data_IF_700010686133
#
_entry.id   IF_700010686133
#
_cell.length_a   1.000
_cell.length_b   1.000
_cell.length_c   1.000
_cell.angle_alpha   90.00
_cell.angle_beta   90.00
_cell.angle_gamma   90.00
#
_symmetry.space_group_name_H-M   'P 1'
#
loop_
_entity.id
_entity.type
_entity.pdbx_description
1 polymer ?
#
# COMPACT_ATOMS: atom_id res chain seq x y z
N UNK A 1 -7.06 30.25 -23.35
CA UNK A 1 -7.33 29.81 -22.06
C UNK A 1 -8.86 30.13 -21.78
N UNK A 2 -9.13 29.14 -20.72
CA UNK A 2 -10.58 29.72 -19.98
C UNK A 2 -10.10 31.24 -18.67
N UNK A 3 -11.27 32.33 -19.35
CA UNK A 3 -10.81 32.96 -18.54
C UNK A 3 -10.98 33.25 -17.38
N UNK A 4 -12.35 32.03 -16.35
CA UNK A 4 -12.37 31.77 -15.42
C UNK A 4 -10.99 31.01 -14.68
N UNK A 5 -10.35 30.60 -15.38
CA UNK A 5 -9.28 29.72 -14.50
C UNK A 5 -7.61 30.94 -14.18
N UNK A 6 -8.03 31.99 -14.90
CA UNK A 6 -6.72 32.71 -15.05
C UNK A 6 -7.34 34.61 -14.27
N UNK A 7 -9.16 34.42 -13.93
CA UNK A 7 -9.05 35.69 -13.26
C UNK A 7 -8.50 35.95 -11.52
N UNK A 8 -8.09 36.81 -11.64
CA UNK A 8 -7.58 36.97 -9.85
C UNK A 8 -8.56 37.91 -9.33
N UNK A 9 -9.93 37.46 -9.26
CA UNK A 9 -10.95 38.58 -9.25
C UNK A 9 -11.76 37.29 -8.33
N UNK A 10 -12.71 37.75 -7.38
CA UNK A 10 -13.81 37.56 -6.33
C UNK A 10 -14.24 36.37 -7.20
N UNK A 11 -14.51 35.54 -6.98
CA UNK A 11 -15.59 34.07 -8.16
C UNK A 11 -16.88 34.63 -7.71
N UNK A 12 -16.96 34.85 -6.66
CA UNK A 12 -18.54 34.51 -6.58
C UNK A 12 -19.25 36.40 -7.55
N UNK A 13 -18.63 37.37 -7.25
CA UNK A 13 -18.70 38.70 -8.17
C UNK A 13 -18.64 38.39 -9.43
N UNK A 14 -17.15 37.21 -10.05
CA UNK A 14 -17.40 37.29 -11.52
C UNK A 14 -18.29 36.17 -11.62
N UNK A 15 -19.05 35.52 -11.37
CA UNK A 15 -19.75 34.40 -11.59
C UNK A 15 -21.07 35.20 -11.56
N UNK A 16 -21.67 36.47 -10.90
CA UNK A 16 -22.81 37.29 -10.97
C UNK A 16 -22.78 37.73 -12.54
N UNK A 17 -21.10 38.32 -12.63
CA UNK A 17 -21.31 39.47 -13.93
C UNK A 17 -21.30 38.34 -14.98
N UNK A 18 -20.86 37.01 -15.06
CA UNK A 18 -20.96 35.90 -16.26
C UNK A 18 -22.74 35.84 -16.24
N UNK A 19 -23.53 35.63 -15.28
CA UNK A 19 -24.46 35.39 -15.36
C UNK A 19 -25.52 36.51 -15.84
N UNK A 20 -24.91 37.63 -15.62
CA UNK A 20 -25.47 39.09 -16.05
C UNK A 20 -25.25 39.81 -17.35
N UNK A 21 -23.91 39.38 -17.76
CA UNK A 21 -23.01 40.17 -19.09
C UNK A 21 -22.89 39.15 -19.84
N UNK A 22 -22.69 37.92 -19.60
CA UNK A 22 -22.02 36.69 -20.18
C UNK A 22 -20.60 36.93 -20.80
N UNK A 23 -19.74 37.25 -19.70
CA UNK A 23 -18.48 37.51 -19.41
C UNK A 23 -17.91 37.41 -18.45
N UNK A 24 -16.36 36.64 -18.27
CA UNK A 24 -15.48 36.81 -16.74
C UNK A 24 -14.63 38.13 -17.05
N UNK A 25 -14.93 38.98 -16.16
CA UNK A 25 -13.63 40.25 -15.98
C UNK A 25 -12.12 39.65 -15.34
N UNK A 26 -11.64 40.12 -16.19
CA UNK A 26 -9.94 39.72 -15.99
C UNK A 26 -9.16 40.92 -15.21
N UNK A 27 -9.89 42.32 -15.18
CA UNK A 27 -9.35 43.31 -14.06
C UNK A 27 -10.34 43.65 -13.13
N UNK A 28 -9.99 44.85 -11.97
CA UNK A 28 -10.13 44.96 -11.29
C UNK A 28 -11.32 46.54 -11.26
N UNK A 29 -10.60 47.07 -12.23
CA UNK A 29 -11.18 48.70 -13.59
C UNK A 29 -11.88 48.11 -14.10
N UNK A 30 -12.39 46.83 -14.33
CA UNK A 30 -14.09 46.43 -15.00
C UNK A 30 -15.41 47.08 -14.26
N UNK A 31 -15.84 48.32 -15.14
CA UNK A 31 -16.80 48.83 -14.72
C UNK A 31 -18.04 47.83 -13.93
N UNK A 32 -18.61 46.76 -14.75
CA UNK A 32 -19.49 45.92 -14.02
C UNK A 32 -18.76 45.10 -12.95
N UNK A 33 -17.72 44.78 -12.52
CA UNK A 33 -17.06 44.11 -11.51
C UNK A 33 -17.03 45.29 -10.33
N UNK A 34 -16.47 46.73 -10.82
CA UNK A 34 -16.48 47.74 -9.51
C UNK A 34 -18.21 47.70 -8.62
N UNK A 35 -19.38 48.25 -10.09
CA UNK A 35 -20.91 47.76 -9.68
C UNK A 35 -21.40 46.77 -8.91
N UNK A 36 -21.16 45.69 -9.26
CA UNK A 36 -21.53 44.49 -8.73
C UNK A 36 -21.13 44.35 -6.85
N UNK A 37 -19.59 44.86 -6.73
CA UNK A 37 -19.23 44.87 -5.92
C UNK A 37 -19.51 45.90 -5.13
N UNK A 38 -19.55 47.43 -5.46
CA UNK A 38 -21.06 48.38 -5.03
C UNK A 38 -21.97 47.89 -4.57
N UNK A 39 -23.19 46.58 -5.33
CA UNK A 39 -24.14 46.47 -5.00
C UNK A 39 -23.77 45.56 -3.35
N UNK A 40 -22.85 44.49 -3.87
CA UNK A 40 -22.95 43.51 -2.49
C UNK A 40 -22.36 44.34 -1.28
N UNK A 41 -21.56 45.00 -1.75
CA UNK A 41 -21.65 46.36 -0.19
C UNK A 41 -22.67 46.63 0.12
N UNK A 42 -23.55 47.11 -0.49
CA UNK A 42 -24.62 48.08 -0.15
C UNK A 42 -25.96 47.51 0.35
N UNK A 43 -25.82 46.07 -0.11
CA UNK A 43 -26.65 44.96 0.80
C UNK A 43 -26.19 44.01 1.60
N UNK A 44 -24.92 44.46 2.10
CA UNK A 44 -24.33 43.67 3.43
C UNK A 44 -23.88 42.31 2.87
N UNK A 45 -23.81 42.16 2.09
CA UNK A 45 -23.22 40.51 2.25
C UNK A 45 -22.06 40.16 2.82
N UNK A 46 -22.40 39.02 3.13
CA UNK A 46 -20.94 38.74 3.76
C UNK A 46 -19.31 38.50 3.36
N UNK A 47 -18.37 38.53 3.62
CA UNK A 47 -17.35 38.75 2.78
C UNK A 47 -16.96 37.41 2.49
N UNK A 48 -16.27 37.51 0.81
CA UNK A 48 -16.01 36.12 0.30
C UNK A 48 -15.05 35.43 0.52
N UNK A 49 -15.37 33.94 0.98
CA UNK A 49 -14.51 32.86 1.21
C UNK A 49 -13.75 32.00 0.04
N UNK A 50 -14.15 32.82 -1.27
CA UNK A 50 -13.42 32.22 -2.31
C UNK A 50 -12.00 31.90 -2.52
N UNK A 51 -11.18 31.18 -3.33
CA UNK A 51 -9.64 31.05 -3.50
C UNK A 51 -9.13 32.37 -3.87
N UNK A 52 -9.32 33.11 -4.70
CA UNK A 52 -9.43 34.43 -4.96
C UNK A 52 -9.33 35.31 -3.20
N UNK A 53 -10.27 35.25 -2.56
CA UNK A 53 -10.77 36.43 -1.33
C UNK A 53 -9.73 36.07 0.14
N UNK A 54 -10.12 34.32 0.12
CA UNK A 54 -9.45 34.18 1.34
C UNK A 54 -8.32 33.05 0.70
N UNK A 55 -7.49 33.75 0.46
CA UNK A 55 -5.97 32.74 -0.10
C UNK A 55 -5.47 31.79 1.28
N UNK A 56 -5.72 32.48 1.79
CA UNK A 56 -4.75 31.95 3.58
C UNK A 56 -5.59 30.55 4.03
N UNK A 57 -6.49 30.71 3.97
CA UNK A 57 -7.75 29.73 4.54
C UNK A 57 -7.92 28.30 3.49
N UNK A 58 -7.72 29.19 2.10
CA UNK A 58 -7.70 28.21 1.08
C UNK A 58 -5.99 27.00 0.81
N UNK A 59 -5.41 27.99 1.24
CA UNK A 59 -3.75 27.31 1.22
C UNK A 59 -3.75 26.77 2.38
N UNK A 60 -4.46 26.95 3.36
CA UNK A 60 -4.33 26.10 4.78
C UNK A 60 -5.23 24.82 5.23
N UNK A 61 -6.32 25.20 4.38
CA UNK A 61 -7.08 23.46 3.51
C UNK A 61 -6.79 22.99 2.43
N UNK A 62 -6.00 23.11 1.65
CA UNK A 62 -5.29 22.20 0.34
C UNK A 62 -3.89 22.01 1.59
N UNK A 63 -3.23 22.42 2.35
CA UNK A 63 -2.25 21.77 2.52
C UNK A 63 -2.61 20.63 3.70
N UNK A 64 -3.94 20.35 4.44
CA UNK A 64 -4.62 19.48 5.39
C UNK A 64 -5.71 18.75 4.62
N UNK A 65 -6.18 18.83 3.53
CA UNK A 65 -7.04 17.78 2.75
C UNK A 65 -6.79 16.66 3.18
N UNK A 66 -5.40 15.89 3.42
CA UNK A 66 -5.08 14.27 3.56
C UNK A 66 -5.75 13.95 5.18
N UNK A 67 -6.28 15.28 5.86
CA UNK A 67 -6.47 15.14 7.03
C UNK A 67 -8.44 15.35 7.35
N UNK A 68 -8.84 15.44 5.78
CA UNK A 68 -10.02 15.39 6.18
C UNK A 68 -11.04 14.02 6.09
N UNK A 69 -11.93 13.92 6.75
CA UNK A 69 -13.22 12.87 6.69
C UNK A 69 -14.32 13.00 6.85
N UNK A 70 -15.28 12.47 6.37
CA UNK A 70 -16.56 12.84 6.26
C UNK A 70 -17.31 13.86 7.80
N UNK A 71 -16.67 13.49 8.58
CA UNK A 71 -17.46 13.75 9.93
C UNK A 71 -16.75 15.30 10.12
N UNK A 72 -15.68 15.98 9.97
CA UNK A 72 -15.23 17.24 10.14
C UNK A 72 -14.93 18.14 8.51
N UNK A 73 -15.62 17.59 7.46
CA UNK A 73 -15.49 18.36 6.58
C UNK A 73 -16.30 19.40 6.93
N UNK A 74 -17.78 19.49 6.76
CA UNK A 74 -18.31 20.83 7.20
C UNK A 74 -17.45 21.86 7.42
N UNK A 75 -17.07 21.47 9.12
CA UNK A 75 -16.57 22.06 10.22
C UNK A 75 -14.89 23.18 8.95
N UNK A 76 -14.49 22.02 8.80
CA UNK A 76 -13.37 22.42 7.35
C UNK A 76 -13.61 23.32 6.57
N UNK A 77 -14.61 23.40 5.95
CA UNK A 77 -14.89 24.35 4.74
C UNK A 77 -15.73 25.39 5.23
N UNK A 78 -15.49 25.67 6.86
CA UNK A 78 -15.80 27.29 7.29
C UNK A 78 -14.60 27.66 8.40
N UNK A 79 -13.63 27.08 8.10
CA UNK A 79 -12.69 27.47 8.91
C UNK A 79 -12.74 27.55 10.18
N UNK A 80 -13.95 26.44 10.84
CA UNK A 80 -14.22 25.97 12.40
C UNK A 80 -13.03 24.92 12.15
N UNK A 81 -12.94 23.96 11.68
CA UNK A 81 -11.45 23.06 12.16
C UNK A 81 -10.35 23.33 12.33
N UNK A 82 -9.67 23.29 13.75
CA UNK A 82 -8.19 23.71 13.67
C UNK A 82 -7.10 22.10 13.27
N UNK A 83 -6.50 22.63 11.92
CA UNK A 83 -5.52 21.54 12.13
C UNK A 83 -4.44 21.84 12.67
N UNK A 84 -3.68 20.47 13.32
CA UNK A 84 -2.88 20.89 13.74
C UNK A 84 -1.25 21.24 13.20
N UNK A 85 -0.72 21.98 13.20
CA UNK A 85 0.19 22.00 12.79
C UNK A 85 1.56 21.15 12.02
N UNK A 86 1.26 20.17 11.12
CA UNK A 86 2.44 19.43 10.98
C UNK A 86 3.39 20.06 10.20
N UNK A 87 3.92 20.69 11.06
CA UNK A 87 5.63 21.74 10.66
C UNK A 87 6.33 20.37 10.60
N UNK A 88 6.19 19.08 10.93
CA UNK A 88 7.07 18.19 11.05
C UNK A 88 6.61 16.81 10.53
N UNK A 89 5.95 17.15 8.86
CA UNK A 89 6.21 15.85 8.14
C UNK A 89 7.66 15.55 7.89
N UNK A 90 8.03 14.93 9.08
CA UNK A 90 9.05 14.20 8.62
C UNK A 90 9.42 13.71 7.03
N UNK A 91 10.38 14.46 6.31
CA UNK A 91 10.17 13.77 5.13
C UNK A 91 10.43 12.05 4.74
N UNK A 92 11.06 11.48 5.74
CA UNK A 92 11.17 10.43 6.11
C UNK A 92 10.09 9.63 6.41
N UNK A 93 8.43 10.16 6.04
CA UNK A 93 7.37 9.49 5.61
C UNK A 93 8.16 8.24 4.44
N UNK A 94 8.58 7.41 4.53
CA UNK A 94 8.91 6.47 4.25
C UNK A 94 7.26 5.94 3.40
N UNK A 95 7.44 5.80 1.78
CA UNK A 95 6.80 5.08 1.26
C UNK A 95 6.55 3.80 2.16
N UNK A 96 5.22 3.89 2.58
CA UNK A 96 4.56 2.39 2.90
C UNK A 96 4.57 1.44 1.43
N UNK A 97 5.98 1.23 0.84
CA UNK A 97 5.67 -0.08 -0.19
C UNK A 97 5.04 -0.50 0.41
N UNK A 98 4.35 -1.32 0.01
CA UNK A 98 3.75 -2.36 0.70
C UNK A 98 4.46 -3.89 1.02
N UNK A 99 4.52 -3.73 1.96
CA UNK A 99 5.42 -5.17 2.07
C UNK A 99 5.43 -6.42 1.62
N UNK A 100 6.03 -7.20 0.87
CA UNK A 100 5.95 -8.27 0.48
C UNK A 100 6.73 -8.87 1.32
N UNK A 101 5.21 -9.75 2.02
CA UNK A 101 5.35 -10.40 2.98
C UNK A 101 6.26 -12.23 2.61
N UNK A 102 6.75 -12.72 3.69
CA UNK A 102 6.88 -14.01 3.16
C UNK A 102 5.80 -14.79 3.01
N UNK A 103 5.12 -15.10 1.83
CA UNK A 103 4.40 -16.33 1.77
C UNK A 103 4.86 -17.43 0.87
N UNK A 104 4.61 -18.64 1.11
CA UNK A 104 4.86 -19.68 0.70
C UNK A 104 4.00 -19.80 -0.21
N UNK A 105 3.32 -19.34 -1.06
CA UNK A 105 2.45 -19.14 -2.44
C UNK A 105 3.39 -18.42 -3.07
N UNK A 106 4.89 -19.14 -3.49
CA UNK A 106 5.43 -18.62 -4.91
C UNK A 106 6.49 -19.18 -5.65
N UNK A 107 6.53 -20.79 -5.20
CA UNK A 107 7.35 -21.69 -6.76
C UNK A 107 6.40 -21.74 -7.68
N UNK A 108 7.72 -22.03 -8.62
CA UNK A 108 6.88 -22.23 -10.12
C UNK A 108 5.58 -23.06 -10.23
N UNK A 109 5.48 -24.00 -9.61
CA UNK A 109 4.32 -25.12 -8.65
C UNK A 109 3.33 -24.81 -8.49
N UNK A 110 3.16 -23.48 -7.70
CA UNK A 110 2.33 -23.03 -7.31
C UNK A 110 1.51 -21.65 -8.08
N UNK A 111 2.17 -21.28 -9.52
CA UNK A 111 1.16 -20.30 -10.03
C UNK A 111 -0.38 -20.52 -10.80
N UNK A 112 -0.84 -22.02 -10.74
CA UNK A 112 -1.92 -22.17 -10.98
C UNK A 112 -2.97 -21.98 -9.43
N UNK A 113 -2.52 -22.30 -8.58
CA UNK A 113 -3.14 -21.67 -7.44
C UNK A 113 -3.19 -20.46 -7.08
N UNK A 114 -2.19 -19.76 -7.42
CA UNK A 114 -2.50 -18.28 -7.15
C UNK A 114 -2.94 -17.75 -8.45
N UNK A 115 -2.72 -17.88 -9.49
CA UNK A 115 -3.33 -17.25 -10.45
C UNK A 115 -5.30 -17.63 -10.18
N UNK A 116 -5.89 -19.39 -10.03
CA UNK A 116 -7.40 -18.90 -9.53
C UNK A 116 -7.56 -18.15 -8.21
N UNK A 117 -6.57 -18.01 -7.17
CA UNK A 117 -7.01 -17.52 -6.08
C UNK A 117 -7.21 -15.93 -6.43
N UNK A 118 -5.87 -15.16 -7.28
CA UNK A 118 -6.31 -13.71 -7.44
C UNK A 118 -7.26 -13.62 -8.35
N UNK A 119 -8.15 -14.40 -9.77
CA UNK A 119 -8.93 -14.85 -9.65
C UNK A 119 -10.10 -14.07 -9.57
N UNK A 120 -9.63 -15.56 -8.27
CA UNK A 120 -11.50 -15.44 -7.67
C UNK A 120 -11.60 -13.89 -6.39
N UNK A 121 -10.42 -13.38 -6.11
CA UNK A 121 -10.44 -12.29 -5.13
C UNK A 121 -10.85 -11.30 -6.00
N UNK A 122 -10.73 -10.86 -7.31
CA UNK A 122 -10.78 -10.00 -8.42
C UNK A 122 -12.59 -10.11 -8.59
N UNK A 123 -12.84 -11.51 -9.35
CA UNK A 123 -13.94 -11.38 -9.55
C UNK A 123 -15.06 -11.53 -8.62
N UNK A 124 -14.65 -11.99 -7.44
CA UNK A 124 -15.95 -11.98 -6.36
C UNK A 124 -16.40 -10.77 -5.79
N UNK A 125 -14.88 -10.13 -5.81
CA UNK A 125 -14.82 -8.53 -5.13
C UNK A 125 -15.61 -7.64 -6.10
N UNK A 126 -15.74 -7.83 -7.55
CA UNK A 126 -15.96 -7.05 -8.30
C UNK A 126 -17.58 -7.37 -8.38
N UNK A 127 -18.02 -8.42 -8.24
CA UNK A 127 -19.62 -8.36 -8.28
C UNK A 127 -20.19 -8.18 -6.94
N UNK A 128 -19.41 -8.49 -5.68
CA UNK A 128 -19.93 -7.83 -4.44
C UNK A 128 -19.84 -6.19 -4.34
N UNK A 129 -19.36 -5.31 -4.88
CA UNK A 129 -19.10 -4.13 -4.93
C UNK A 129 -20.31 -3.35 -5.95
N UNK A 130 -20.13 -4.36 -7.64
CA UNK A 130 -21.00 -3.71 -8.42
C UNK A 130 -22.67 -3.82 -7.97
N UNK A 131 -22.76 -5.11 -7.36
CA UNK A 131 -24.11 -5.95 -6.65
C UNK A 131 -24.84 -4.57 -6.09
N UNK A 132 -23.70 -4.27 -5.00
CA UNK A 132 -23.99 -3.36 -4.08
C UNK A 132 -24.39 -1.30 -3.99
N UNK A 133 -23.89 -1.24 -5.04
CA UNK A 133 -23.37 -0.21 -5.48
C UNK A 133 -24.49 0.53 -6.36
N UNK A 134 -24.61 -0.80 -7.36
CA UNK A 134 -25.51 -0.32 -8.94
C UNK A 134 -25.09 0.46 -9.61
N UNK A 135 -26.25 0.63 -10.70
CA UNK A 135 -24.66 1.02 -11.82
C UNK A 135 -25.26 2.85 -12.07
N UNK A 136 -25.29 3.18 -10.83
CA UNK A 136 -25.17 4.74 -10.60
C UNK A 136 -23.57 4.79 -9.70
N UNK A 137 -22.69 4.65 -9.72
CA UNK A 137 -22.06 4.44 -8.45
C UNK A 137 -20.59 5.21 -9.85
N UNK A 138 -20.14 6.20 -9.49
CA UNK A 138 -18.88 6.40 -9.69
C UNK A 138 -17.65 5.49 -10.29
N UNK A 139 -17.63 4.82 -9.47
CA UNK A 139 -16.13 3.79 -9.57
C UNK A 139 -17.21 2.36 -9.86
N UNK A 140 -16.37 1.38 -10.89
CA UNK A 140 -16.92 0.26 -10.42
C UNK A 140 -15.93 -0.48 -9.83
N UNK A 141 -16.14 -2.30 -9.18
CA UNK A 141 -14.95 -2.67 -8.02
C UNK A 141 -14.05 -2.83 -8.93
N UNK A 142 -13.66 -2.78 -10.15
CA UNK A 142 -12.43 -2.86 -10.58
C UNK A 142 -11.47 -1.67 -10.30
N UNK A 143 -12.19 -0.55 -10.38
CA UNK A 143 -11.00 0.76 -9.74
C UNK A 143 -11.03 0.96 -8.33
N UNK A 144 -11.59 0.27 -7.66
CA UNK A 144 -11.66 -0.06 -6.08
C UNK A 144 -10.55 -1.01 -5.64
N UNK A 145 -10.49 -2.11 -6.38
CA UNK A 145 -9.86 -3.37 -5.90
C UNK A 145 -9.46 -3.77 -7.62
N UNK A 146 -7.97 -3.28 -7.63
CA UNK A 146 -7.22 -3.75 -8.68
C UNK A 146 -5.98 -4.99 -8.74
N UNK A 147 -5.43 -5.48 -9.49
CA UNK A 147 -4.62 -6.62 -9.46
C UNK A 147 -3.62 -6.31 -8.45
N UNK A 148 -3.32 -4.86 -8.16
CA UNK A 148 -2.25 -4.90 -7.12
C UNK A 148 -2.15 -5.22 -5.41
N UNK A 149 -3.83 -4.71 -5.08
CA UNK A 149 -4.74 -5.68 -4.01
C UNK A 149 -4.12 -6.90 -3.78
N UNK A 150 -4.83 -7.28 -5.00
CA UNK A 150 -4.96 -9.26 -4.98
C UNK A 150 -3.40 -9.67 -4.52
N UNK A 151 -2.43 -9.11 -5.43
CA UNK A 151 -1.20 -9.25 -4.98
C UNK A 151 -0.49 -9.15 -4.33
N UNK A 152 -0.83 -7.69 -3.00
CA UNK A 152 -0.60 -7.74 -2.01
C UNK A 152 -1.25 -8.69 -1.33
N UNK A 153 -2.31 -9.34 -0.99
CA UNK A 153 -3.01 -10.44 -0.35
C UNK A 153 -2.06 -11.30 -0.78
N UNK A 154 -1.82 -12.21 -1.65
CA UNK A 154 -1.67 -13.58 -1.88
C UNK A 154 -0.03 -13.27 -1.38
N UNK A 155 1.29 -11.97 -1.74
CA UNK A 155 2.16 -11.98 -1.02
C UNK A 155 2.14 -11.92 0.23
N UNK A 156 1.10 -11.41 1.13
CA UNK A 156 0.87 -11.59 2.15
C UNK A 156 0.45 -12.68 3.10
N UNK A 157 -0.45 -13.60 2.46
CA UNK A 157 -1.10 -14.66 2.84
C UNK A 157 -1.33 -15.20 4.07
N UNK A 158 -0.46 -15.96 4.33
CA UNK A 158 0.63 -16.75 5.77
C UNK A 158 0.56 -15.47 6.69
N UNK A 159 0.80 -14.28 6.84
CA UNK A 159 1.05 -13.55 8.07
C UNK A 159 -0.26 -12.70 8.21
N UNK A 160 -1.37 -12.98 7.00
CA UNK A 160 -2.91 -12.18 7.55
C UNK A 160 -3.64 -13.54 8.32
N UNK A 161 -3.90 -13.02 9.52
CA UNK A 161 -5.05 -13.47 10.36
C UNK A 161 -6.21 -12.75 10.96
N UNK A 162 -5.78 -11.21 10.65
CA UNK A 162 -6.55 -10.07 11.25
C UNK A 162 -7.21 -9.18 10.04
N UNK A 163 -8.26 -8.22 10.45
CA UNK A 163 -8.69 -7.53 9.94
C UNK A 163 -7.59 -6.03 9.89
N UNK A 164 -7.38 -6.02 10.95
CA UNK A 164 -6.19 -4.71 10.74
C UNK A 164 -5.21 -4.80 10.29
N UNK A 165 -4.50 -6.37 10.14
CA UNK A 165 -3.32 -6.42 8.99
C UNK A 165 -4.17 -5.73 7.66
N UNK A 166 -5.42 -6.33 7.40
CA UNK A 166 -6.13 -6.18 6.15
C UNK A 166 -5.79 -5.15 5.81
N UNK A 167 -6.81 -4.02 6.49
CA UNK A 167 -6.53 -2.64 6.61
C UNK A 167 -5.65 -2.12 6.37
N UNK A 168 -4.45 -2.30 6.80
CA UNK A 168 -3.53 -2.05 6.53
C UNK A 168 -2.68 -2.15 5.06
N UNK A 169 -2.76 -3.42 4.75
CA UNK A 169 -2.15 -3.94 3.35
C UNK A 169 -2.57 -3.37 2.50
N UNK A 170 -4.14 -3.58 2.48
CA UNK A 170 -5.19 -2.77 1.18
C UNK A 170 -4.71 -0.89 1.47
N UNK A 171 -4.22 -0.43 2.54
CA UNK A 171 -4.68 1.11 2.45
C UNK A 171 -5.31 1.76 2.17
N UNK A 172 -5.85 2.99 2.36
CA UNK A 172 -7.20 3.83 1.86
C UNK A 172 -7.81 3.40 2.90
N UNK A 173 -9.18 4.36 2.29
CA UNK A 173 -10.44 3.87 3.09
C UNK A 173 -11.70 2.95 2.66
N UNK A 174 -11.42 2.45 3.61
CA UNK A 174 -12.54 0.77 3.40
C UNK A 174 -14.05 1.24 3.26
N UNK A 175 -14.45 0.71 2.30
CA UNK A 175 -16.26 0.60 2.35
C UNK A 175 -16.56 -0.42 3.34
N UNK A 176 -17.64 -0.21 3.55
CA UNK A 176 -18.43 -0.51 4.85
C UNK A 176 -18.76 -2.08 4.15
N UNK A 177 -17.99 -3.14 4.85
CA UNK A 177 -18.24 -4.32 4.76
C UNK A 177 -16.98 -4.90 3.54
N UNK A 178 -16.18 -4.44 3.06
CA UNK A 178 -15.14 -4.50 2.16
C UNK A 178 -14.04 -5.06 3.31
N UNK A 179 -13.81 -5.52 4.05
CA UNK A 179 -12.67 -6.04 4.71
C UNK A 179 -12.81 -7.40 5.03
N UNK A 180 -14.72 -7.46 5.52
CA UNK A 180 -15.03 -8.59 5.82
C UNK A 180 -15.21 -9.68 5.04
N UNK A 181 -15.72 -9.05 4.02
CA UNK A 181 -15.69 -9.99 2.55
C UNK A 181 -14.97 -10.18 2.23
N UNK A 182 -13.44 -9.56 1.74
CA UNK A 182 -12.46 -9.81 1.89
C UNK A 182 -11.56 -10.98 2.61
N UNK A 183 -11.84 -10.71 4.07
CA UNK A 183 -11.07 -11.99 4.80
C UNK A 183 -11.94 -13.04 4.71
N UNK A 184 -13.03 -12.90 4.65
CA UNK A 184 -13.98 -14.21 4.28
C UNK A 184 -13.66 -15.09 3.26
N UNK A 185 -13.48 -14.64 1.99
CA UNK A 185 -12.69 -14.85 1.09
C UNK A 185 -11.33 -15.85 1.01
N UNK A 186 -10.41 -15.03 2.00
CA UNK A 186 -9.24 -15.58 2.52
C UNK A 186 -9.37 -16.45 3.70
N UNK A 187 -10.05 -16.80 4.27
CA UNK A 187 -10.44 -18.04 5.27
C UNK A 187 -10.82 -19.08 4.59
N UNK A 188 -12.26 -18.94 3.52
CA UNK A 188 -12.80 -19.68 2.65
C UNK A 188 -11.16 -20.45 1.88
N UNK A 189 -10.27 -19.61 1.32
CA UNK A 189 -9.24 -20.23 0.58
C UNK A 189 -8.29 -20.93 1.53
N UNK A 190 -7.76 -20.34 2.57
CA UNK A 190 -6.97 -20.99 3.38
C UNK A 190 -7.49 -22.35 3.78
N UNK A 191 -9.40 -22.53 3.82
CA UNK A 191 -9.78 -23.79 4.13
C UNK A 191 -9.61 -24.77 3.15
N UNK A 192 -9.35 -24.38 1.73
CA UNK A 192 -9.78 -25.22 0.32
C UNK A 192 -8.09 -26.23 0.66
N UNK A 193 -8.88 -27.56 0.08
CA UNK A 193 -7.96 -28.57 0.07
C UNK A 193 -6.90 -28.43 -0.56
N UNK A 194 -6.54 -27.56 -1.95
CA UNK A 194 -5.52 -27.26 -2.63
C UNK A 194 -4.52 -26.44 -2.10
N UNK A 195 -4.53 -25.70 -0.93
CA UNK A 195 -4.40 -24.83 -0.35
C UNK A 195 -3.49 -25.73 0.97
N UNK A 196 -4.32 -26.29 1.79
CA UNK A 196 -3.93 -27.02 2.46
C UNK A 196 -2.91 -28.36 2.02
N UNK A 197 -3.12 -28.93 1.07
CA UNK A 197 -1.99 -29.97 0.36
C UNK A 197 -0.69 -29.32 -0.07
N UNK A 198 -0.72 -28.18 -0.37
CA UNK A 198 0.37 -26.90 -0.81
C UNK A 198 1.00 -26.54 0.64
N UNK A 199 0.62 -26.69 1.85
CA UNK A 199 1.19 -26.30 2.88
C UNK A 199 1.84 -27.29 3.54
N UNK A 200 0.83 -28.63 3.45
CA UNK A 200 1.61 -30.36 4.04
C UNK A 200 2.68 -30.22 2.70
N UNK A 201 2.97 -30.39 1.92
CA UNK A 201 4.02 -30.14 0.72
C UNK A 201 5.10 -29.48 0.94
N UNK A 202 4.93 -28.19 1.35
CA UNK A 202 6.12 -27.37 1.79
C UNK A 202 6.58 -27.73 3.18
N UNK A 203 5.60 -27.93 3.97
CA UNK A 203 6.52 -28.54 5.54
C UNK A 203 7.60 -30.38 5.21
N UNK A 204 6.69 -31.03 4.12
CA UNK A 204 7.24 -32.02 3.87
C UNK A 204 8.72 -31.71 3.45
N UNK A 205 9.00 -31.07 1.91
CA UNK A 205 9.87 -30.34 1.58
C UNK A 205 11.16 -29.43 2.28
N UNK A 206 10.75 -28.93 3.34
CA UNK A 206 11.70 -28.01 4.02
C UNK A 206 12.26 -29.15 5.03
N UNK A 207 11.60 -30.16 5.49
CA UNK A 207 11.88 -31.32 6.33
C UNK A 207 13.13 -32.48 5.93
N UNK A 208 12.94 -32.45 4.42
CA UNK A 208 13.77 -33.03 3.36
C UNK A 208 14.71 -32.42 3.63
N UNK A 209 14.51 -31.58 3.12
CA UNK A 209 16.06 -30.25 2.91
C UNK A 209 16.81 -30.26 3.90
N UNK A 210 16.09 -29.89 5.13
CA UNK A 210 16.88 -30.09 6.81
C UNK A 210 17.63 -31.06 7.14
N UNK A 211 17.22 -32.87 6.75
CA UNK A 211 17.34 -34.10 6.70
C UNK A 211 19.05 -33.85 5.67
N UNK A 212 18.36 -33.45 4.65
CA UNK A 212 20.06 -33.64 3.88
C UNK A 212 20.93 -32.81 4.46
N UNK A 213 20.68 -31.44 4.66
CA UNK A 213 21.79 -30.61 5.82
C UNK A 213 22.46 -31.59 6.50
N UNK A 214 22.04 -32.15 7.40
CA UNK A 214 22.35 -33.05 8.70
C UNK A 214 23.06 -34.11 8.39
N UNK A 215 22.51 -34.69 6.87
CA UNK A 215 23.43 -35.75 6.64
C UNK A 215 25.03 -35.16 5.89
N UNK A 216 25.27 -34.31 5.00
CA UNK A 216 26.11 -33.68 4.40
C UNK A 216 26.60 -32.84 5.77
N UNK A 217 26.38 -32.86 6.61
CA UNK A 217 26.92 -31.79 7.72
C UNK A 217 27.50 -33.32 8.25
N UNK A 218 27.21 -34.24 8.93
CA UNK A 218 27.68 -35.52 9.54
C UNK A 218 28.90 -36.23 8.44
N UNK A 219 28.69 -36.38 7.15
CA UNK A 219 29.22 -36.72 5.94
C UNK A 219 31.05 -35.60 5.93
N UNK A 220 30.72 -34.60 6.51
CA UNK A 220 31.78 -33.40 6.07
C UNK A 220 32.34 -33.70 7.30
N UNK A 221 31.67 -34.03 8.51
CA UNK A 221 33.07 -33.79 9.72
C UNK A 221 33.49 -35.64 9.61
N UNK A 222 32.84 -36.43 9.45
CA UNK A 222 33.45 -37.88 9.16
C UNK A 222 34.92 -37.83 8.34
N UNK A 223 34.28 -36.64 7.23
CA UNK A 223 35.66 -37.03 6.11
C UNK A 223 36.82 -36.02 7.37
N UNK A 224 36.61 -34.86 8.06
CA UNK A 224 37.33 -34.33 8.28
C UNK A 224 38.20 -35.30 9.30
N UNK A 225 37.52 -36.09 10.20
CA UNK A 225 38.17 -36.88 10.91
C UNK A 225 38.87 -37.65 10.54
N UNK A 226 38.90 -38.56 9.51
CA UNK A 226 39.39 -39.17 9.29
C UNK A 226 40.81 -38.78 8.23
N UNK A 227 40.78 -37.51 7.73
CA UNK A 227 42.16 -37.08 7.19
C UNK A 227 42.72 -36.37 8.27
N UNK A 228 42.11 -36.25 9.29
CA UNK A 228 43.18 -35.72 10.55
C UNK A 228 43.78 -37.12 11.30
N UNK A 229 42.92 -38.33 11.40
CA UNK A 229 43.72 -39.59 11.62
C UNK A 229 44.99 -39.90 10.43
N UNK A 230 44.60 -39.99 9.45
CA UNK A 230 45.64 -40.43 7.95
C UNK A 230 47.21 -39.33 8.48
N UNK A 231 46.73 -38.10 8.58
CA UNK A 231 47.90 -37.43 8.83
C UNK A 231 48.80 -37.43 9.95
N UNK A 232 48.29 -37.91 11.35
CA UNK A 232 48.37 -38.45 12.26
C UNK A 232 49.32 -39.50 11.87
N UNK A 233 48.64 -41.00 11.63
CA UNK A 233 49.80 -42.29 10.42
C UNK A 233 50.81 -41.85 10.65
N UNK A 234 50.56 -40.73 8.78
CA UNK A 234 51.78 -40.26 8.44
C UNK A 234 53.18 -39.56 9.46
N UNK A 235 52.46 -38.83 10.21
CA UNK A 235 53.72 -38.20 10.89
C UNK A 235 54.27 -39.07 11.71
N UNK A 236 53.67 -40.19 12.42
CA UNK A 236 54.10 -41.25 13.07
C UNK A 236 54.89 -42.08 12.23
N UNK A 237 54.83 -42.73 11.09
CA UNK A 237 55.49 -43.20 10.10
C UNK A 237 56.62 -42.80 9.66
N UNK A 238 56.65 -41.43 8.90
CA UNK A 238 57.72 -40.95 8.97
C UNK A 238 58.45 -40.56 10.02
N UNK A 239 58.20 -40.45 11.28
CA UNK A 239 59.23 -40.05 12.41
C UNK A 239 60.35 -41.32 12.70
N UNK A 240 59.49 -42.35 12.78
CA UNK A 240 59.89 -43.72 12.83
C UNK A 240 60.83 -44.34 11.86
N UNK A 241 60.96 -43.70 10.31
CA UNK A 241 61.63 -44.16 9.09
C UNK A 241 62.94 -43.44 9.41
N UNK A 242 62.84 -41.91 10.37
CA UNK A 242 63.86 -40.89 10.53
C UNK A 242 64.81 -41.93 11.57
N UNK A 243 63.56 -42.49 12.51
CA UNK A 243 64.87 -43.09 13.75
C UNK A 243 65.43 -44.33 13.00
N UNK A 244 64.96 -45.23 12.20
CA UNK A 244 65.57 -46.15 11.73
C UNK A 244 66.84 -45.93 10.75
N UNK A 245 66.74 -44.82 10.23
CA UNK A 245 68.20 -44.51 9.56
C UNK A 245 69.04 -43.79 10.35
N UNK A 246 68.60 -43.31 11.44
CA UNK A 246 69.76 -42.61 12.42
C UNK A 246 70.21 -44.01 12.97
N UNK A 247 70.22 -45.04 13.06
CA UNK A 247 70.81 -45.74 13.75
C UNK A 247 71.69 -47.28 13.24
N UNK A 248 72.06 -46.88 11.78
CA UNK A 248 72.37 -47.53 10.47
C UNK A 248 73.99 -46.96 10.06
N UNK A 249 74.47 -45.80 10.74
CA UNK A 249 75.58 -45.17 10.40
C UNK A 249 76.88 -45.85 11.99
#
# INVERSE_FOLDING_TARGET
MDALAITPLCLRVVFAIDNKHGYIPLSKDDPHYIAEIEREKALKFLPCSCSNCNVESGDKLVRNLKELTQDNFDDAMIDQLEFLDSTNINPNKRKHTRHAGKTSLGCEEDQVIVHKFKDLLLSSFHEYYDTRMGRSSRFAGRDVFREEHANAIISNLDELQDMANLKKLIGGEAIDGQLQFLMDLITRFKGDVSYQQHIMNQERLKEEAEEVKKAKRRESAARYRANKQMKALEASQSNSTAQSNSTAV
#
